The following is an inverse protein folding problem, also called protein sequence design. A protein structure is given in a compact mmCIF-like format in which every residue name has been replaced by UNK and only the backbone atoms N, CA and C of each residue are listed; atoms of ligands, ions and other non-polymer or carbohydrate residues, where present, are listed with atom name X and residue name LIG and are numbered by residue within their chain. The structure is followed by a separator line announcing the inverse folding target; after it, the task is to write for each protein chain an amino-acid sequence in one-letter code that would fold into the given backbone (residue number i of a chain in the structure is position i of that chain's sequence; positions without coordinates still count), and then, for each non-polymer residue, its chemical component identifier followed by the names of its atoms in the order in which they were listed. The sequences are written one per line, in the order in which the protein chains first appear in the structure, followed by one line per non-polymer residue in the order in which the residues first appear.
data_IF_608336204043
#
_entry.id   IF_608336204043
#
_cell.length_a   1.000
_cell.length_b   1.000
_cell.length_c   1.000
_cell.angle_alpha   90.00
_cell.angle_beta   90.00
_cell.angle_gamma   90.00
#
_symmetry.space_group_name_H-M   'P 1'
#
loop_
_entity.id
_entity.type
_entity.pdbx_description
1 polymer ?
#
# COMPACT_ATOMS: atom_id res chain seq x y z
N UNK A 1 -21.00 -61.61 -71.91
CA UNK A 1 -19.69 -62.22 -71.51
C UNK A 1 -18.98 -61.60 -70.11
N UNK A 2 -19.28 -62.55 -69.30
CA UNK A 2 -18.50 -62.36 -67.64
C UNK A 2 -17.11 -62.44 -67.76
N UNK A 3 -16.58 -61.29 -67.00
CA UNK A 3 -15.49 -61.77 -66.18
C UNK A 3 -14.83 -60.67 -65.04
N UNK A 4 -14.52 -61.39 -64.36
CA UNK A 4 -14.26 -60.08 -63.09
C UNK A 4 -12.78 -60.15 -62.54
N UNK A 5 -12.37 -58.98 -62.65
CA UNK A 5 -11.17 -58.95 -61.74
C UNK A 5 -11.19 -58.05 -60.22
N UNK A 6 -11.20 -59.23 -59.56
CA UNK A 6 -10.29 -59.42 -58.09
C UNK A 6 -9.25 -57.96 -58.09
N UNK A 7 -9.60 -56.94 -57.26
CA UNK A 7 -8.39 -56.34 -56.88
C UNK A 7 -7.77 -56.62 -55.51
N UNK A 8 -6.76 -57.54 -55.46
CA UNK A 8 -6.07 -58.48 -53.94
C UNK A 8 -6.00 -57.32 -52.92
N UNK A 9 -6.81 -57.33 -51.93
CA UNK A 9 -6.48 -57.21 -50.50
C UNK A 9 -5.00 -57.57 -49.27
N UNK A 10 -4.23 -56.92 -49.96
CA UNK A 10 -2.73 -57.85 -49.43
C UNK A 10 -3.02 -57.56 -47.70
N UNK A 11 -2.98 -58.66 -46.95
CA UNK A 11 -3.08 -58.51 -45.75
C UNK A 11 -1.95 -58.17 -44.94
N UNK A 12 -1.99 -57.05 -44.02
CA UNK A 12 -0.79 -56.03 -43.64
C UNK A 12 -0.22 -57.21 -43.07
N UNK A 13 0.86 -57.58 -42.96
CA UNK A 13 1.94 -58.32 -42.12
C UNK A 13 1.87 -57.82 -40.66
N UNK A 14 1.32 -57.99 -39.44
CA UNK A 14 1.18 -57.98 -38.65
C UNK A 14 2.65 -58.24 -37.74
N UNK A 15 3.74 -57.15 -37.77
CA UNK A 15 5.27 -57.12 -37.39
C UNK A 15 4.74 -57.22 -35.64
N UNK A 16 5.04 -58.14 -35.19
CA UNK A 16 5.10 -57.86 -33.28
C UNK A 16 6.39 -57.43 -32.95
N UNK A 17 6.10 -56.48 -31.72
CA UNK A 17 7.00 -55.79 -31.36
C UNK A 17 7.82 -56.37 -30.44
N UNK A 18 9.35 -56.36 -30.81
CA UNK A 18 10.36 -57.26 -29.55
C UNK A 18 10.63 -56.68 -28.43
N UNK A 19 10.87 -57.62 -27.56
CA UNK A 19 11.16 -57.42 -25.98
C UNK A 19 11.85 -56.00 -25.88
N UNK A 20 12.98 -55.74 -27.10
CA UNK A 20 13.72 -54.87 -26.55
C UNK A 20 13.06 -53.57 -27.18
N UNK A 21 12.52 -53.68 -28.05
CA UNK A 21 11.73 -52.81 -28.48
C UNK A 21 10.58 -51.74 -27.36
N UNK A 22 9.90 -52.86 -26.62
CA UNK A 22 9.40 -52.20 -25.66
C UNK A 22 9.90 -51.52 -24.65
N UNK A 23 10.80 -52.69 -24.13
CA UNK A 23 12.26 -52.05 -22.80
C UNK A 23 12.60 -50.25 -23.26
N UNK A 24 12.65 -49.74 -24.40
CA UNK A 24 13.24 -49.33 -24.88
C UNK A 24 11.92 -47.83 -24.85
N UNK A 25 11.23 -48.28 -25.49
CA UNK A 25 9.79 -47.46 -25.46
C UNK A 25 9.34 -47.27 -24.01
N UNK A 26 9.27 -48.21 -23.29
CA UNK A 26 9.38 -47.48 -21.76
C UNK A 26 9.94 -46.53 -21.16
N UNK A 27 11.48 -47.37 -21.51
CA UNK A 27 12.32 -46.02 -20.30
C UNK A 27 12.19 -45.02 -20.99
N UNK A 28 12.51 -44.24 -22.79
CA UNK A 28 12.07 -42.92 -22.98
C UNK A 28 10.48 -42.47 -22.49
N UNK A 29 9.46 -43.43 -22.42
CA UNK A 29 8.19 -42.69 -22.13
C UNK A 29 8.59 -42.27 -20.88
N UNK A 30 9.09 -43.04 -20.08
CA UNK A 30 9.55 -42.34 -18.24
C UNK A 30 10.36 -41.66 -18.12
N UNK A 31 11.49 -41.34 -19.52
CA UNK A 31 11.86 -40.05 -19.03
C UNK A 31 11.14 -39.10 -19.43
N UNK A 32 10.62 -38.83 -21.04
CA UNK A 32 10.03 -37.76 -20.83
C UNK A 32 8.92 -37.36 -19.80
N UNK A 33 8.19 -38.45 -19.44
CA UNK A 33 7.00 -38.16 -18.26
C UNK A 33 7.34 -37.53 -17.05
N UNK A 34 8.87 -37.79 -16.45
CA UNK A 34 9.84 -36.90 -15.60
C UNK A 34 10.05 -35.76 -16.14
N UNK A 35 10.18 -35.22 -17.02
CA UNK A 35 10.62 -34.25 -17.93
C UNK A 35 9.34 -32.94 -17.85
N UNK A 36 8.58 -33.81 -18.12
CA UNK A 36 7.17 -32.98 -18.31
C UNK A 36 6.70 -32.49 -17.04
N UNK A 37 6.91 -33.52 -15.89
CA UNK A 37 6.43 -33.70 -14.64
C UNK A 37 6.96 -32.07 -14.01
N UNK A 38 8.35 -32.48 -13.90
CA UNK A 38 9.22 -31.48 -13.14
C UNK A 38 9.02 -29.99 -13.63
N UNK A 39 8.46 -29.97 -14.95
CA UNK A 39 8.55 -29.21 -15.75
C UNK A 39 7.10 -27.96 -15.38
N UNK A 40 6.47 -29.09 -15.05
CA UNK A 40 4.80 -28.72 -14.50
C UNK A 40 4.49 -27.80 -13.37
N UNK A 41 5.89 -28.89 -12.09
CA UNK A 41 6.02 -29.10 -10.99
C UNK A 41 6.41 -27.23 -10.82
N UNK A 42 7.58 -27.04 -11.90
CA UNK A 42 8.24 -25.70 -11.44
C UNK A 42 7.31 -24.35 -11.81
N UNK A 43 6.26 -24.64 -13.02
CA UNK A 43 5.60 -23.79 -13.78
C UNK A 43 5.23 -23.23 -12.26
N UNK A 44 4.10 -24.61 -11.83
CA UNK A 44 2.96 -23.85 -10.48
C UNK A 44 3.82 -23.44 -9.53
N UNK A 45 4.58 -23.83 -9.43
CA UNK A 45 5.59 -23.12 -8.11
C UNK A 45 5.44 -21.44 -8.20
N UNK A 46 6.26 -21.28 -9.42
CA UNK A 46 6.54 -20.20 -10.07
C UNK A 46 5.45 -19.32 -10.34
N UNK A 47 4.48 -20.04 -10.76
CA UNK A 47 2.79 -19.04 -10.77
C UNK A 47 2.37 -18.69 -9.29
N UNK A 48 2.77 -19.67 -8.28
CA UNK A 48 2.39 -19.34 -6.96
C UNK A 48 3.24 -18.65 -5.90
N UNK A 49 4.80 -18.51 -6.48
CA UNK A 49 5.45 -16.93 -6.38
C UNK A 49 4.68 -15.82 -6.80
N UNK A 50 4.52 -15.71 -7.62
CA UNK A 50 4.29 -13.89 -8.45
C UNK A 50 2.83 -14.26 -8.08
N UNK A 51 1.83 -15.20 -7.93
CA UNK A 51 0.73 -14.54 -7.17
C UNK A 51 0.72 -14.03 -6.20
N UNK A 52 1.60 -14.70 -5.31
CA UNK A 52 1.98 -14.17 -3.74
C UNK A 52 2.62 -12.95 -3.62
N UNK A 53 3.45 -12.56 -4.56
CA UNK A 53 4.30 -11.51 -4.60
C UNK A 53 2.93 -9.89 -4.91
N UNK A 54 2.54 -10.39 -6.33
CA UNK A 54 1.48 -9.17 -6.58
C UNK A 54 0.11 -9.05 -5.74
N UNK A 55 0.38 -9.89 -5.14
CA UNK A 55 -1.26 -9.83 -3.41
C UNK A 55 -0.21 -9.14 -3.19
N UNK A 56 0.82 -9.00 -2.27
CA UNK A 56 1.06 -8.31 -1.30
C UNK A 56 1.11 -6.54 -2.13
N UNK A 57 2.11 -6.53 -3.34
CA UNK A 57 2.33 -5.30 -3.95
C UNK A 57 0.59 -4.39 -4.51
N UNK A 58 -0.63 -5.20 -4.46
CA UNK A 58 -1.79 -4.61 -4.52
C UNK A 58 -2.58 -3.99 -3.41
N UNK A 59 -2.00 -4.90 -1.96
CA UNK A 59 -2.68 -4.59 -1.35
C UNK A 59 -1.84 -3.01 -0.50
N UNK A 60 -0.19 -3.08 -0.91
CA UNK A 60 0.31 -2.27 -0.30
C UNK A 60 -0.07 -1.13 -0.44
N UNK A 61 -0.23 -0.94 -2.31
CA UNK A 61 -0.39 0.04 -3.26
C UNK A 61 -2.10 0.77 -2.31
N UNK A 62 -3.01 -0.10 -2.75
CA UNK A 62 -4.26 0.26 -2.43
C UNK A 62 -3.80 0.82 -0.96
N UNK A 63 -3.40 0.27 0.30
CA UNK A 63 -3.57 0.70 1.59
C UNK A 63 -2.57 2.22 1.82
N UNK A 64 -1.77 2.50 0.75
CA UNK A 64 -1.20 3.84 0.48
C UNK A 64 -1.83 4.84 0.03
N UNK A 65 -2.70 4.33 -1.03
CA UNK A 65 -3.46 5.04 -2.16
C UNK A 65 -4.40 5.68 -0.76
N UNK A 66 -5.15 4.80 0.00
CA UNK A 66 -5.96 4.62 0.71
C UNK A 66 -5.46 5.88 1.96
N UNK A 67 -4.38 5.91 2.45
CA UNK A 67 -3.39 6.84 3.53
C UNK A 67 -3.94 8.02 3.10
N UNK A 68 -2.79 7.79 1.11
CA UNK A 68 -2.72 9.70 0.79
C UNK A 68 -3.89 10.04 0.64
N UNK A 69 -5.28 9.14 0.18
CA UNK A 69 -6.26 10.01 -0.17
C UNK A 69 -6.95 10.86 1.39
N UNK A 70 -6.91 9.77 2.18
CA UNK A 70 -7.35 10.89 3.79
C UNK A 70 -6.34 12.06 4.27
N UNK A 71 -5.48 11.97 3.95
CA UNK A 71 -4.55 12.73 4.27
C UNK A 71 -4.50 13.89 2.91
N UNK A 72 -5.08 14.12 1.80
CA UNK A 72 -5.41 14.67 1.56
C UNK A 72 -6.64 15.79 1.98
N UNK A 73 -7.45 15.36 2.47
CA UNK A 73 -8.50 15.78 3.81
C UNK A 73 -8.45 16.28 4.51
N UNK A 74 -6.92 16.01 5.46
CA UNK A 74 -6.51 16.38 6.28
C UNK A 74 -6.50 17.68 6.47
N UNK A 75 -7.41 18.71 7.27
CA UNK A 75 -7.56 19.75 7.54
C UNK A 75 -8.60 20.69 6.54
N UNK A 76 -9.61 20.28 5.79
CA UNK A 76 -11.09 20.39 5.54
C UNK A 76 -11.54 20.92 6.67
N UNK A 77 -11.91 22.00 6.37
CA UNK A 77 -13.10 22.95 6.97
C UNK A 77 -14.36 23.33 6.29
N UNK A 78 -15.40 23.02 6.48
CA UNK A 78 -16.60 23.74 5.78
C UNK A 78 -17.06 25.05 5.61
N UNK A 79 -16.78 25.54 6.97
CA UNK A 79 -16.90 26.63 7.12
C UNK A 79 -15.86 27.67 7.15
N UNK A 80 -15.20 27.08 6.42
CA UNK A 80 -13.50 27.90 5.95
C UNK A 80 -13.98 29.12 5.26
N UNK A 81 -13.84 30.10 5.89
CA UNK A 81 -13.30 31.98 4.91
C UNK A 81 -11.87 31.73 5.60
N UNK A 82 -11.18 32.99 4.26
CA UNK A 82 -9.69 33.76 4.28
C UNK A 82 -9.53 33.84 5.73
N UNK A 83 -10.20 34.59 6.65
CA UNK A 83 -10.08 34.88 7.98
C UNK A 83 -10.34 34.09 9.29
N UNK A 84 -10.93 32.94 8.77
CA UNK A 84 -11.76 32.22 10.06
C UNK A 84 -11.30 30.44 9.40
N UNK A 85 -10.40 29.75 8.94
CA UNK A 85 -10.00 28.41 8.88
C UNK A 85 -9.25 28.28 9.29
N UNK A 86 -9.56 27.20 10.82
CA UNK A 86 -9.31 27.03 11.74
C UNK A 86 -7.46 26.19 11.85
N UNK A 87 -7.04 25.34 10.16
CA UNK A 87 -6.53 24.54 10.35
C UNK A 87 -5.28 25.48 9.63
N UNK A 88 -5.48 26.91 8.87
CA UNK A 88 -4.16 27.24 8.61
C UNK A 88 -3.47 27.86 9.84
N UNK A 89 -3.76 28.29 10.92
CA UNK A 89 -3.13 27.93 12.07
C UNK A 89 -2.42 27.28 13.07
N UNK A 90 -1.31 26.97 13.65
CA UNK A 90 -0.95 25.60 14.67
C UNK A 90 -1.33 26.39 15.99
N UNK A 91 -2.69 26.76 16.32
CA UNK A 91 -3.00 26.92 17.27
C UNK A 91 -3.22 25.86 18.22
N UNK A 92 -3.80 24.55 18.16
CA UNK A 92 -3.81 23.71 19.04
C UNK A 92 -3.45 22.27 18.39
N UNK A 93 -2.90 21.36 18.98
CA UNK A 93 -3.15 19.46 18.22
C UNK A 93 -4.24 19.35 17.53
N UNK A 94 -5.63 20.00 18.22
CA UNK A 94 -6.72 19.49 17.18
C UNK A 94 -7.06 20.08 15.41
N UNK A 95 -5.88 20.91 15.35
CA UNK A 95 -6.21 22.07 14.10
C UNK A 95 -4.70 21.70 13.37
N UNK A 96 -3.76 20.50 13.71
CA UNK A 96 -2.65 20.21 13.05
C UNK A 96 -2.62 18.16 12.43
N UNK A 97 -1.70 18.00 11.81
CA UNK A 97 -1.20 16.55 11.79
C UNK A 97 -0.45 16.06 12.86
N UNK A 98 -0.40 15.17 13.57
CA UNK A 98 0.68 15.01 14.21
C UNK A 98 1.32 13.36 13.78
N UNK A 99 2.70 13.11 13.73
CA UNK A 99 3.23 11.41 13.92
C UNK A 99 3.64 11.59 15.01
N UNK A 100 3.48 10.11 15.28
CA UNK A 100 3.95 9.64 16.60
C UNK A 100 4.71 8.24 16.27
N UNK A 101 4.88 7.68 17.65
CA UNK A 101 5.51 6.45 18.03
C UNK A 101 6.61 6.74 16.49
N UNK A 102 7.66 7.32 16.37
CA UNK A 102 8.86 7.10 15.69
C UNK A 102 7.79 7.44 14.11
N UNK A 103 7.01 8.33 14.13
CA UNK A 103 6.31 8.14 12.83
C UNK A 103 5.17 6.95 12.08
N UNK A 104 5.03 5.88 13.17
CA UNK A 104 4.19 5.11 12.75
C UNK A 104 2.78 4.72 13.13
N UNK A 105 2.45 5.75 13.77
CA UNK A 105 1.44 6.49 13.95
C UNK A 105 1.20 7.93 13.42
N UNK A 106 0.24 8.25 12.80
CA UNK A 106 -0.36 9.72 12.33
C UNK A 106 -1.69 9.52 12.63
N UNK A 107 -2.05 11.19 13.41
CA UNK A 107 -3.23 11.65 13.95
C UNK A 107 -3.74 12.90 12.62
N UNK A 108 -4.60 12.98 11.96
CA UNK A 108 -5.35 14.14 12.08
C UNK A 108 -6.61 14.26 11.69
N UNK A 109 -7.05 15.64 11.97
CA UNK A 109 -8.42 15.93 11.75
C UNK A 109 -8.83 16.53 10.50
N UNK A 110 -10.48 16.47 9.88
CA UNK A 110 -10.86 16.96 9.31
C UNK A 110 -12.50 17.62 9.50
N UNK A 111 -13.06 18.47 9.21
CA UNK A 111 -14.64 18.87 9.40
C UNK A 111 -15.40 17.65 8.14
N UNK A 112 -15.89 16.64 8.73
CA UNK A 112 -17.10 16.14 7.90
C UNK A 112 -18.04 15.63 7.65
N UNK A 113 -18.41 16.54 9.27
CA UNK A 113 -20.24 16.61 9.90
C UNK A 113 -20.89 18.04 8.96
N UNK A 114 -20.09 19.10 8.67
CA UNK A 114 -20.25 20.73 8.19
C UNK A 114 -21.11 21.16 8.84
N UNK A 115 -20.48 21.07 10.35
CA UNK A 115 -21.37 21.91 11.47
C UNK A 115 -20.25 22.66 12.37
N UNK A 116 -20.54 23.70 12.28
CA UNK A 116 -19.93 24.96 13.61
C UNK A 116 -18.80 24.74 14.53
N UNK A 117 -19.44 23.19 15.26
CA UNK A 117 -18.53 23.24 16.71
C UNK A 117 -17.22 22.54 15.85
N UNK A 118 -16.34 23.36 16.47
CA UNK A 118 -14.80 22.52 16.87
C UNK A 118 -15.00 22.02 17.29
N UNK A 119 -13.96 20.99 17.04
CA UNK A 119 -13.88 19.90 18.15
C UNK A 119 -14.66 18.46 17.39
N UNK A 120 -14.56 17.64 17.13
CA UNK A 120 -13.18 16.62 16.88
C UNK A 120 -13.54 15.42 16.43
N UNK A 121 -12.88 15.84 15.00
CA UNK A 121 -13.46 14.47 14.12
C UNK A 121 -12.06 13.98 13.69
N UNK A 122 -11.19 13.18 14.73
CA UNK A 122 -10.09 13.09 14.14
C UNK A 122 -9.94 11.25 13.51
N UNK A 123 -8.84 10.98 12.93
CA UNK A 123 -9.03 10.28 12.15
C UNK A 123 -7.28 9.96 11.99
N UNK A 124 -6.50 8.83 11.81
CA UNK A 124 -5.28 8.18 12.02
C UNK A 124 -4.98 7.13 11.25
N UNK A 125 -4.15 6.65 11.15
CA UNK A 125 -3.37 5.38 10.98
C UNK A 125 -1.91 5.34 11.80
N UNK A 126 -2.10 3.91 11.93
CA UNK A 126 -1.22 3.12 12.73
C UNK A 126 -0.75 1.59 12.70
N UNK A 127 0.63 1.45 12.28
CA UNK A 127 1.20 0.10 12.30
C UNK A 127 0.78 -0.47 13.97
N UNK A 128 0.43 -1.59 14.19
CA UNK A 128 0.31 -2.34 15.22
C UNK A 128 -0.08 -3.47 15.08
N UNK A 129 0.77 -4.90 15.84
CA UNK A 129 0.81 -5.85 15.45
C UNK A 129 1.02 -6.35 14.22
N UNK A 130 2.09 -5.96 13.33
CA UNK A 130 1.82 -6.25 11.98
C UNK A 130 0.96 -5.50 11.17
N UNK A 131 0.02 -4.89 11.27
CA UNK A 131 -1.00 -4.64 10.68
C UNK A 131 -1.31 -3.12 11.06
N UNK A 132 -1.43 -2.11 9.71
CA UNK A 132 -1.78 -0.90 9.69
C UNK A 132 -3.16 -1.03 9.88
N UNK A 133 -3.66 -0.29 10.35
CA UNK A 133 -5.07 0.32 11.27
C UNK A 133 -5.41 1.34 10.78
N UNK A 134 -6.55 1.65 10.86
CA UNK A 134 -7.36 2.98 10.35
C UNK A 134 -8.10 3.11 11.82
N UNK A 135 -7.70 4.63 12.68
CA UNK A 135 -8.83 5.48 13.60
C UNK A 135 -9.78 5.62 12.90
N UNK A 136 -11.25 4.93 13.05
CA UNK A 136 -12.29 6.25 12.53
C UNK A 136 -12.67 7.24 13.54
N UNK A 137 -13.83 7.64 13.15
CA UNK A 137 -13.81 9.09 13.69
C UNK A 137 -14.14 9.10 15.13
N UNK A 138 -13.45 10.27 15.36
CA UNK A 138 -13.44 10.25 17.30
C UNK A 138 -13.36 11.29 17.62
N UNK A 139 -14.42 11.55 18.81
CA UNK A 139 -13.69 12.63 19.25
C UNK A 139 -13.07 12.86 20.46
N UNK A 140 -12.96 14.02 21.03
CA UNK A 140 -12.28 14.31 21.93
C UNK A 140 -10.99 13.50 21.95
N UNK A 141 -10.09 13.67 20.97
CA UNK A 141 -9.07 13.22 20.94
C UNK A 141 -7.89 13.92 21.43
N UNK A 142 -6.89 13.61 22.36
CA UNK A 142 -5.44 14.24 22.47
C UNK A 142 -4.68 14.31 22.06
N UNK A 143 -4.39 14.38 20.47
CA UNK A 143 -3.30 14.16 19.51
C UNK A 143 -2.32 15.18 20.16
N UNK A 144 -1.70 15.58 21.11
CA UNK A 144 -0.23 16.02 21.51
C UNK A 144 0.26 14.75 22.05
N UNK A 145 -0.42 13.79 22.48
CA UNK A 145 -0.05 12.68 23.37
C UNK A 145 0.17 11.19 22.16
N UNK A 146 1.50 10.49 22.50
CA UNK A 146 1.53 9.14 22.04
C UNK A 146 0.41 8.30 22.31
N UNK A 147 -0.05 8.08 23.28
CA UNK A 147 -0.80 7.61 24.43
C UNK A 147 -2.33 7.45 23.19
N UNK A 148 -2.91 7.97 22.41
CA UNK A 148 -3.76 8.07 21.62
C UNK A 148 -3.61 7.24 20.33
N UNK A 149 -2.23 7.10 20.47
CA UNK A 149 -1.60 6.12 19.43
C UNK A 149 -2.19 4.47 20.23
N UNK A 150 -2.30 4.42 21.20
CA UNK A 150 -2.06 2.90 21.83
C UNK A 150 -2.99 2.33 22.12
N UNK A 151 -4.02 2.78 22.78
CA UNK A 151 -5.27 1.57 23.05
C UNK A 151 -6.73 2.66 22.80
N UNK A 152 -7.45 2.86 21.41
CA UNK A 152 -8.51 3.06 20.91
C UNK A 152 -9.36 2.52 20.68
N UNK A 153 -10.80 1.73 21.16
CA UNK A 153 -11.37 0.88 20.35
C UNK A 153 -11.81 1.14 18.91
N UNK A 154 -11.61 2.02 18.50
CA UNK A 154 -12.28 2.76 17.12
C UNK A 154 -10.94 2.65 16.02
N UNK A 155 -10.24 1.68 16.38
CA UNK A 155 -8.94 1.26 15.63
C UNK A 155 -9.77 -0.58 15.04
N UNK A 156 -9.41 0.07 13.49
CA UNK A 156 -9.75 -1.03 12.70
C UNK A 156 -8.77 -1.70 11.80
N UNK A 157 -8.54 -2.48 11.50
CA UNK A 157 -7.58 -3.41 10.87
C UNK A 157 -8.06 -3.02 9.39
N UNK A 158 -6.72 -2.43 8.70
CA UNK A 158 -6.70 -1.91 7.10
C UNK A 158 -6.02 -2.85 6.32
N UNK A 159 -5.16 -3.57 7.12
CA UNK A 159 -4.68 -4.66 6.24
C UNK A 159 -4.93 -5.93 6.89
N UNK A 160 -5.20 -6.93 6.12
CA UNK A 160 -5.57 -8.29 6.39
C UNK A 160 -4.36 -9.23 6.70
N UNK A 161 -3.65 -9.20 8.32
CA UNK A 161 -2.66 -9.83 8.91
C UNK A 161 -2.78 -11.49 8.23
N UNK A 162 -3.80 -11.92 7.94
CA UNK A 162 -3.53 -13.56 7.07
C UNK A 162 -2.87 -13.43 5.62
N UNK A 163 -2.61 -12.03 5.16
CA UNK A 163 -2.41 -11.88 3.26
C UNK A 163 -0.54 -11.47 3.68
N UNK A 164 -0.79 -10.27 4.61
CA UNK A 164 0.49 -9.35 3.89
C UNK A 164 0.54 -9.13 5.72
N UNK A 165 1.89 -9.53 6.24
CA UNK A 165 2.41 -8.95 7.45
C UNK A 165 3.29 -7.37 7.02
N UNK A 166 3.03 -6.53 7.49
CA UNK A 166 3.75 -5.32 7.47
C UNK A 166 4.65 -4.92 8.54
N UNK A 167 5.43 -4.61 8.48
CA UNK A 167 6.91 -4.79 8.82
C UNK A 167 7.20 -3.10 9.20
N UNK A 168 6.97 -2.59 8.91
CA UNK A 168 7.23 -0.77 8.38
C UNK A 168 5.77 -0.01 7.92
N UNK A 169 5.75 0.93 8.61
CA UNK A 169 4.21 2.11 8.17
C UNK A 169 4.97 3.46 9.19
N UNK A 170 5.35 4.41 8.28
CA UNK A 170 6.05 5.68 8.38
C UNK A 170 5.23 6.86 7.46
N UNK A 171 4.81 7.66 8.36
CA UNK A 171 4.44 8.96 7.47
C UNK A 171 4.96 9.75 8.74
N UNK A 172 6.40 10.85 7.74
CA UNK A 172 6.77 11.37 8.04
C UNK A 172 6.13 12.80 7.00
N UNK A 173 6.57 13.44 8.12
CA UNK A 173 6.13 15.74 7.68
C UNK A 173 7.53 16.30 7.48
N UNK A 174 7.10 17.28 6.30
CA UNK A 174 8.37 17.95 5.12
C UNK A 174 7.62 18.87 5.37
N UNK A 175 8.11 20.65 5.62
CA UNK A 175 7.79 21.33 5.67
C UNK A 175 9.25 22.71 4.69
N UNK A 176 8.38 23.50 3.91
CA UNK A 176 9.08 24.40 3.39
C UNK A 176 8.54 25.90 3.88
N UNK A 177 9.23 26.83 4.67
CA UNK A 177 8.74 27.60 4.61
C UNK A 177 9.48 29.01 3.59
N UNK A 178 8.34 29.17 2.82
CA UNK A 178 8.27 30.12 1.80
C UNK A 178 8.13 31.93 2.65
N UNK A 179 9.06 32.75 2.17
CA UNK A 179 8.70 33.58 2.84
C UNK A 179 7.94 34.49 1.91
N UNK A 180 6.98 35.54 3.10
CA UNK A 180 6.20 36.08 2.56
C UNK A 180 6.27 37.68 1.84
N UNK A 181 6.50 38.13 0.66
CA UNK A 181 6.76 39.39 0.44
C UNK A 181 7.39 39.83 -0.67
N UNK A 182 7.68 41.10 -1.19
CA UNK A 182 8.19 41.19 -2.49
C UNK A 182 9.75 40.72 -3.05
N UNK A 183 10.38 39.97 -1.98
CA UNK A 183 11.19 39.18 -1.96
C UNK A 183 11.05 38.13 -2.33
N UNK A 184 9.67 37.31 -2.79
CA UNK A 184 9.16 36.04 -2.45
C UNK A 184 9.84 35.06 -4.14
N UNK A 185 10.63 35.82 -4.95
CA UNK A 185 10.33 35.60 -6.74
C UNK A 185 11.83 35.17 -6.75
N UNK A 186 12.87 34.57 -6.05
CA UNK A 186 13.72 33.37 -6.16
C UNK A 186 14.16 32.74 -5.31
N UNK A 187 13.37 32.41 -3.81
CA UNK A 187 14.18 31.99 -3.07
C UNK A 187 12.88 30.59 -2.84
N UNK A 188 13.39 29.27 -3.52
CA UNK A 188 12.98 27.73 -2.96
C UNK A 188 13.54 27.51 -1.69
N UNK A 189 12.22 27.73 -0.54
CA UNK A 189 12.15 27.33 0.49
C UNK A 189 13.16 25.96 0.38
N UNK A 190 14.15 25.67 1.32
CA UNK A 190 14.69 23.88 1.11
C UNK A 190 13.57 23.52 2.09
N UNK A 191 13.41 22.21 2.02
CA UNK A 191 12.67 21.27 3.13
C UNK A 191 13.23 20.85 3.97
N UNK A 192 12.44 21.16 5.08
CA UNK A 192 12.82 20.66 6.26
C UNK A 192 12.14 19.59 7.59
N UNK A 193 12.48 19.06 8.16
CA UNK A 193 11.58 17.81 8.76
C UNK A 193 11.42 18.46 10.22
N UNK A 194 11.00 19.78 10.32
CA UNK A 194 10.74 20.45 11.85
C UNK A 194 9.69 22.07 11.15
N UNK A 195 8.52 21.79 11.87
CA UNK A 195 7.19 23.07 11.54
C UNK A 195 8.41 24.70 11.30
N UNK A 196 8.39 25.25 10.77
CA UNK A 196 8.33 26.83 10.25
C UNK A 196 8.37 27.60 11.57
N UNK A 197 9.21 27.98 11.88
CA UNK A 197 9.07 29.41 13.25
C UNK A 197 9.51 30.57 12.38
N UNK A 198 8.79 31.54 13.12
CA UNK A 198 8.53 33.18 12.67
C UNK A 198 7.80 33.71 12.18
N UNK A 199 7.64 34.77 11.60
CA UNK A 199 6.60 35.37 10.66
C UNK A 199 6.89 36.02 9.32
N UNK A 200 5.37 36.04 8.45
CA UNK A 200 5.53 36.30 7.48
C UNK A 200 6.38 35.26 6.68
N UNK A 201 5.93 34.07 7.07
CA UNK A 201 5.92 33.03 6.10
C UNK A 201 5.06 32.29 5.76
N UNK A 202 4.97 31.72 4.59
CA UNK A 202 3.95 30.17 3.98
C UNK A 202 4.71 28.97 4.63
N UNK A 203 3.93 28.05 5.36
CA UNK A 203 4.46 26.91 5.67
C UNK A 203 3.36 25.91 4.58
N UNK A 204 4.56 25.29 3.53
CA UNK A 204 4.26 24.56 3.08
C UNK A 204 4.24 23.08 3.59
N UNK A 205 2.93 22.19 3.98
CA UNK A 205 3.56 21.04 4.11
C UNK A 205 3.36 19.67 3.22
N UNK A 206 4.21 18.69 3.40
CA UNK A 206 4.42 17.59 2.45
C UNK A 206 4.26 16.09 3.76
N UNK A 207 3.26 15.33 3.40
CA UNK A 207 3.31 14.16 3.91
C UNK A 207 4.07 12.96 2.84
N UNK A 208 5.01 12.10 3.36
CA UNK A 208 5.83 11.00 2.63
C UNK A 208 5.00 9.69 3.63
N UNK A 209 4.76 8.89 3.13
CA UNK A 209 4.15 7.73 3.45
C UNK A 209 4.84 6.44 2.55
N UNK A 210 5.49 5.96 3.43
CA UNK A 210 6.16 4.56 3.64
C UNK A 210 5.69 3.40 3.78
N UNK A 211 5.28 2.06 3.39
CA UNK A 211 4.83 1.50 3.74
C UNK A 211 5.77 0.00 3.44
N UNK A 212 6.24 -0.84 3.97
CA UNK A 212 6.78 -1.87 3.75
C UNK A 212 5.83 -3.47 4.51
N UNK A 213 5.61 -4.05 3.61
CA UNK A 213 5.27 -5.28 3.88
C UNK A 213 5.88 -7.19 3.35
N UNK A 214 5.58 -8.09 3.66
CA UNK A 214 5.38 -9.79 3.31
C UNK A 214 4.97 -10.27 3.34
N UNK A 215 5.03 -11.09 2.16
CA UNK A 215 3.46 -12.33 2.05
C UNK A 215 3.50 -13.26 3.07
N UNK A 216 2.41 -13.63 4.33
CA UNK A 216 2.40 -14.79 4.96
C UNK A 216 2.10 -16.23 4.34
N UNK A 217 1.86 -15.86 3.48
CA UNK A 217 1.84 -17.58 2.65
C UNK A 217 3.53 -17.84 2.13
N UNK A 218 3.90 -17.07 2.11
CA UNK A 218 5.59 -17.34 1.20
C UNK A 218 6.33 -16.36 2.17
N UNK A 219 7.07 -16.71 3.58
CA UNK A 219 8.00 -15.78 4.10
C UNK A 219 9.07 -15.42 3.49
N UNK A 220 9.66 -16.46 2.88
CA UNK A 220 10.87 -16.47 2.39
C UNK A 220 11.30 -15.50 0.89
N UNK A 221 10.07 -15.18 0.81
CA UNK A 221 9.97 -14.11 -0.51
C UNK A 221 10.39 -12.39 -0.38
N UNK A 222 11.22 -11.64 -0.80
CA UNK A 222 11.51 -10.37 -0.31
C UNK A 222 10.32 -9.34 0.07
N UNK A 223 11.05 -8.51 1.00
CA UNK A 223 9.74 -7.60 1.34
C UNK A 223 9.73 -6.47 0.06
N UNK A 224 8.45 -6.13 0.15
CA UNK A 224 8.29 -5.44 -1.14
C UNK A 224 7.44 -3.76 0.15
N UNK A 225 8.16 -2.66 -0.79
CA UNK A 225 7.91 -1.51 -0.20
C UNK A 225 7.09 -0.55 -1.54
N UNK A 226 5.80 0.25 -1.01
CA UNK A 226 5.31 1.16 -1.37
C UNK A 226 5.40 2.08 -0.48
N UNK A 227 5.65 3.68 -2.11
CA UNK A 227 5.89 4.92 -1.11
C UNK A 227 4.57 5.90 -2.19
N UNK A 228 4.80 6.76 -1.13
CA UNK A 228 3.67 7.95 -1.64
C UNK A 228 3.87 9.49 -1.38
N UNK A 229 4.09 10.66 -1.54
CA UNK A 229 3.71 11.63 -0.91
C UNK A 229 2.84 12.77 -1.32
N UNK A 230 2.48 13.51 -0.12
CA UNK A 230 0.77 14.14 -0.63
C UNK A 230 1.39 15.89 0.12
N UNK A 231 1.25 16.68 -0.47
CA UNK A 231 0.69 17.99 -0.22
C UNK A 231 -0.21 18.08 0.70
N UNK A 232 0.00 18.35 1.59
CA UNK A 232 -1.55 18.66 2.44
C UNK A 232 -1.97 20.19 2.09
N UNK A 233 -3.33 20.04 2.23
CA UNK A 233 -3.92 21.41 2.02
C UNK A 233 -3.70 22.42 2.99
N UNK A 234 -4.43 23.22 2.70
CA UNK A 234 -4.24 24.48 3.86
C UNK A 234 -2.99 25.07 4.07
N UNK A 235 -1.88 26.20 3.51
CA UNK A 235 -0.52 26.18 3.81
C UNK A 235 -1.28 27.04 4.92
N UNK A 236 0.05 27.16 5.63
CA UNK A 236 -0.29 28.07 7.07
C UNK A 236 0.62 28.94 6.53
N UNK A 237 0.24 30.10 7.58
CA UNK A 237 0.27 32.07 7.24
C UNK A 237 0.70 31.72 9.19
N UNK A 238 2.47 32.24 8.64
CA UNK A 238 2.79 32.24 9.87
C UNK A 238 2.66 33.87 10.17
#
# INVERSE_FOLDING_TARGET
MLSPYATDAHPSDQRGVSLVELMVGMTVALLVTVMIGGSFLAATRTGGTMSAQLDVQYQLRRTVDIVAAELRRAGYDSQATFTTNRFTRRTAPATDIFAHKNNSCVLFAYDNTMTTTAGDNFFGFRLNNNTVQMLLEQSNLDTANDGTCDNHSAWMSLTDPRTVRVTDFTVTLGYQCVPLGPQSTTQTAAEQNTPCTGTNLREVRTAYIVLTGQSVRQSDLPSTTARTSVRLPNDRIL
#
